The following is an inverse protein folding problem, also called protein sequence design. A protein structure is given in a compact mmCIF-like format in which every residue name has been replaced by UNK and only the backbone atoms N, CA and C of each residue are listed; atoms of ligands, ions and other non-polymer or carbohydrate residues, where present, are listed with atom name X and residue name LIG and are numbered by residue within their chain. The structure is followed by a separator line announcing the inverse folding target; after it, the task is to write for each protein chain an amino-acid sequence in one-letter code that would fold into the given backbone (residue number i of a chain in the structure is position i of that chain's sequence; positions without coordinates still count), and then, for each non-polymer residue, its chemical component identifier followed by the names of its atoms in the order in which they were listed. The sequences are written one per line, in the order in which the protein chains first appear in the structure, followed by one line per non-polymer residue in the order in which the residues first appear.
data_IF_042931060617
#
_entry.id   IF_042931060617
#
_cell.length_a   1.000
_cell.length_b   1.000
_cell.length_c   1.000
_cell.angle_alpha   90.00
_cell.angle_beta   90.00
_cell.angle_gamma   90.00
#
_symmetry.space_group_name_H-M   'P 1'
#
loop_
_entity.id
_entity.type
_entity.pdbx_description
1 polymer ?
#
# COMPACT_ATOMS: atom_id res chain seq x y z
N UNK A 1 -78.37 9.15 -46.58
CA UNK A 1 -77.52 9.77 -45.25
C UNK A 1 -76.50 8.73 -45.02
N UNK A 2 -75.47 9.57 -44.83
CA UNK A 2 -73.96 8.77 -44.45
C UNK A 2 -73.44 8.88 -43.56
N UNK A 3 -73.13 8.37 -42.53
CA UNK A 3 -72.93 8.54 -41.21
C UNK A 3 -71.57 9.00 -41.72
N UNK A 4 -71.20 10.33 -40.45
CA UNK A 4 -69.70 10.46 -39.94
C UNK A 4 -69.75 10.54 -38.60
N UNK A 5 -69.10 9.21 -37.52
CA UNK A 5 -68.70 8.90 -36.26
C UNK A 5 -67.84 9.57 -35.90
N UNK A 6 -67.64 11.28 -35.42
CA UNK A 6 -66.42 11.36 -35.14
C UNK A 6 -65.65 10.91 -33.61
N UNK A 7 -65.02 9.59 -33.74
CA UNK A 7 -64.72 9.28 -32.24
C UNK A 7 -63.23 10.51 -31.56
N UNK A 8 -63.77 11.53 -30.61
CA UNK A 8 -62.89 12.15 -30.81
C UNK A 8 -61.49 11.51 -29.61
N UNK A 9 -60.17 11.09 -30.15
CA UNK A 9 -59.18 10.21 -29.51
C UNK A 9 -59.02 11.51 -27.79
N UNK A 10 -59.05 11.30 -26.61
CA UNK A 10 -58.09 12.11 -25.48
C UNK A 10 -57.06 12.46 -25.51
N UNK A 11 -56.35 13.28 -25.99
CA UNK A 11 -54.74 13.70 -26.10
C UNK A 11 -54.38 13.34 -24.76
N UNK A 12 -53.20 12.20 -24.40
CA UNK A 12 -52.25 12.18 -23.78
C UNK A 12 -51.59 12.92 -22.71
N UNK A 13 -51.91 13.52 -21.77
CA UNK A 13 -50.83 14.41 -21.01
C UNK A 13 -49.35 14.50 -21.31
N UNK A 14 -48.77 15.75 -21.69
CA UNK A 14 -47.41 15.23 -22.22
C UNK A 14 -46.52 14.88 -21.09
N UNK A 15 -45.86 14.18 -21.22
CA UNK A 15 -44.78 13.82 -20.55
C UNK A 15 -43.89 14.94 -20.22
N UNK A 16 -44.19 15.56 -19.13
CA UNK A 16 -42.87 16.69 -18.73
C UNK A 16 -41.67 15.69 -18.69
N UNK A 17 -40.79 16.57 -19.71
CA UNK A 17 -39.17 15.94 -19.70
C UNK A 17 -38.71 16.36 -18.48
N UNK A 18 -38.70 15.18 -17.69
CA UNK A 18 -37.67 15.77 -16.18
C UNK A 18 -36.13 15.64 -16.63
N UNK A 19 -35.70 16.94 -16.08
CA UNK A 19 -34.46 17.06 -16.46
C UNK A 19 -33.89 16.13 -15.44
N UNK A 20 -32.72 15.79 -16.58
CA UNK A 20 -31.85 14.46 -15.08
C UNK A 20 -31.41 14.76 -14.26
N UNK A 21 -31.44 13.98 -13.10
CA UNK A 21 -31.51 13.96 -11.46
C UNK A 21 -30.05 14.87 -10.99
N UNK A 22 -30.05 16.06 -11.01
CA UNK A 22 -28.08 16.81 -11.01
C UNK A 22 -28.27 16.10 -9.67
N UNK A 23 -26.89 15.23 -10.04
CA UNK A 23 -26.44 14.05 -8.83
C UNK A 23 -25.41 15.35 -7.93
N UNK A 24 -25.06 15.40 -6.54
CA UNK A 24 -24.01 16.12 -6.09
C UNK A 24 -22.64 15.68 -6.62
N UNK A 25 -21.93 16.85 -6.72
CA UNK A 25 -20.32 15.99 -7.15
C UNK A 25 -19.67 15.43 -6.10
N UNK A 26 -19.00 14.33 -6.33
CA UNK A 26 -18.07 13.75 -5.92
C UNK A 26 -17.37 14.44 -5.28
N UNK A 27 -16.50 14.66 -3.83
CA UNK A 27 -15.81 15.08 -3.04
C UNK A 27 -14.49 14.14 -2.32
N UNK A 28 -14.16 13.63 -4.07
CA UNK A 28 -12.55 12.74 -3.88
C UNK A 28 -11.61 13.02 -4.66
N UNK A 29 -10.41 13.50 -4.09
CA UNK A 29 -9.02 13.40 -5.10
C UNK A 29 -8.37 11.91 -5.53
N UNK A 30 -8.19 11.46 -6.27
CA UNK A 30 -7.08 10.17 -6.61
C UNK A 30 -5.90 10.79 -6.22
N UNK A 31 -5.06 9.67 -5.28
CA UNK A 31 -4.08 10.17 -5.04
C UNK A 31 -2.93 9.72 -6.59
N UNK A 32 -1.97 10.36 -6.19
CA UNK A 32 -0.59 9.63 -7.20
C UNK A 32 -0.15 8.78 -7.46
N UNK A 33 -0.45 8.08 -6.90
CA UNK A 33 -0.32 6.61 -6.72
C UNK A 33 -1.18 5.57 -6.95
N UNK A 34 -2.31 6.50 -7.43
CA UNK A 34 -3.32 5.62 -8.18
C UNK A 34 -3.55 5.06 -9.14
N UNK A 35 -3.75 3.87 -9.70
CA UNK A 35 -3.59 3.12 -11.13
C UNK A 35 -4.74 2.43 -11.08
N UNK A 36 -5.42 1.81 -12.24
CA UNK A 36 -6.45 1.05 -12.91
C UNK A 36 -5.38 -0.33 -11.82
N UNK A 37 -7.23 -1.03 -11.43
CA UNK A 37 -7.50 -2.49 -11.33
C UNK A 37 -6.34 -3.74 -11.69
N UNK A 38 -5.27 -4.15 -11.63
CA UNK A 38 -4.59 -5.32 -12.61
C UNK A 38 -5.19 -6.34 -12.13
N UNK A 39 -5.59 -6.89 -11.36
CA UNK A 39 -6.58 -8.33 -10.86
C UNK A 39 -8.01 -7.97 -10.71
N UNK A 40 -8.64 -8.98 -11.68
CA UNK A 40 -9.97 -9.17 -11.44
C UNK A 40 -10.03 -9.42 -9.71
N UNK A 41 -11.25 -8.32 -9.33
CA UNK A 41 -11.98 -8.40 -8.13
C UNK A 41 -13.00 -8.54 -8.25
N UNK A 42 -14.28 -9.26 -7.10
CA UNK A 42 -15.54 -9.37 -6.94
C UNK A 42 -16.20 -9.03 -5.50
N UNK A 43 -17.38 -8.10 -5.41
CA UNK A 43 -17.61 -8.11 -4.55
C UNK A 43 -19.07 -8.69 -3.88
N UNK A 44 -18.90 -9.86 -3.09
CA UNK A 44 -19.98 -10.48 -2.43
C UNK A 44 -21.16 -9.61 -1.44
N UNK A 45 -22.14 -9.55 -1.92
CA UNK A 45 -22.93 -8.96 -0.74
C UNK A 45 -23.93 -10.08 0.38
N UNK A 46 -23.55 -10.82 1.48
CA UNK A 46 -24.25 -11.44 1.97
C UNK A 46 -25.31 -10.50 3.24
N UNK A 47 -26.41 -11.00 3.28
CA UNK A 47 -27.27 -10.95 4.51
C UNK A 47 -28.24 -12.29 5.25
N UNK A 48 -27.84 -12.04 6.33
CA UNK A 48 -28.30 -12.86 7.53
C UNK A 48 -27.55 -14.36 7.00
N UNK A 49 -25.87 -14.20 6.53
CA UNK A 49 -25.19 -15.52 6.23
C UNK A 49 -25.07 -16.03 4.69
N UNK A 50 -26.74 -15.24 3.75
CA UNK A 50 -26.61 -15.44 2.50
C UNK A 50 -26.32 -14.68 1.26
N UNK A 51 -25.86 -15.26 0.51
CA UNK A 51 -25.05 -14.39 -0.69
C UNK A 51 -26.26 -14.73 -1.41
N UNK A 52 -26.72 -12.36 -1.52
CA UNK A 52 -27.67 -11.65 -1.76
C UNK A 52 -27.34 -11.92 -3.70
N UNK A 53 -26.21 -11.62 -3.56
CA UNK A 53 -25.34 -10.34 -4.63
C UNK A 53 -24.34 -10.19 -4.59
N UNK A 54 -23.56 -10.43 -6.21
CA UNK A 54 -22.12 -10.67 -6.01
C UNK A 54 -21.83 -9.89 -7.60
N UNK A 55 -20.98 -8.35 -6.91
CA UNK A 55 -20.89 -7.44 -8.13
C UNK A 55 -19.47 -7.59 -8.74
N UNK A 56 -19.38 -7.49 -9.78
CA UNK A 56 -17.93 -7.82 -10.77
C UNK A 56 -17.25 -6.55 -10.93
N UNK A 57 -16.45 -6.25 -10.52
CA UNK A 57 -15.92 -4.48 -10.21
C UNK A 57 -15.44 -4.11 -11.64
N UNK A 58 -15.55 -2.83 -11.93
CA UNK A 58 -14.92 -2.31 -13.01
C UNK A 58 -13.15 -2.52 -12.73
N UNK A 59 -12.72 -2.46 -14.14
CA UNK A 59 -11.08 -1.80 -14.19
C UNK A 59 -11.06 -0.51 -14.68
N UNK A 60 -11.49 0.35 -13.23
CA UNK A 60 -10.89 1.99 -13.25
C UNK A 60 -10.18 1.76 -11.55
N UNK A 61 -9.39 2.61 -11.96
CA UNK A 61 -8.27 3.53 -10.66
C UNK A 61 -9.02 3.34 -9.44
N UNK A 62 -10.22 3.86 -9.10
CA UNK A 62 -11.05 3.82 -7.96
C UNK A 62 -12.86 3.49 -8.67
N UNK A 63 -13.13 3.07 -7.11
CA UNK A 63 -14.53 2.19 -7.04
C UNK A 63 -15.36 3.07 -6.34
N UNK A 64 -16.63 3.88 -6.46
CA UNK A 64 -17.24 4.45 -5.56
C UNK A 64 -18.16 3.47 -5.00
N UNK A 65 -18.69 3.59 -3.85
CA UNK A 65 -19.26 2.66 -3.11
C UNK A 65 -20.76 3.85 -2.51
N UNK A 66 -21.73 3.24 -2.19
CA UNK A 66 -22.80 4.53 -1.61
C UNK A 66 -24.40 4.48 -2.62
N UNK A 67 -25.21 5.31 -1.83
CA UNK A 67 -26.51 4.85 -1.69
C UNK A 67 -26.85 5.58 -3.47
N UNK A 68 -25.96 6.37 -4.09
CA UNK A 68 -26.61 6.64 -5.13
C UNK A 68 -26.38 6.23 -6.57
N UNK A 69 -27.40 5.76 -7.24
CA UNK A 69 -27.02 4.81 -8.54
C UNK A 69 -25.86 5.17 -9.64
N UNK A 70 -25.23 6.45 -9.06
CA UNK A 70 -24.24 6.30 -10.10
C UNK A 70 -23.05 6.16 -9.48
N UNK A 71 -22.84 5.24 -8.01
CA UNK A 71 -21.62 4.81 -7.62
C UNK A 71 -21.26 3.63 -8.19
N UNK A 72 -20.54 3.15 -8.77
CA UNK A 72 -20.05 1.93 -9.33
C UNK A 72 -20.48 0.89 -8.42
N UNK A 73 -20.27 0.51 -7.56
CA UNK A 73 -21.52 -0.02 -6.53
C UNK A 73 -22.22 0.57 -5.44
N UNK A 74 -23.94 0.56 -5.83
CA UNK A 74 -24.93 0.95 -5.21
C UNK A 74 -25.27 0.06 -4.26
N UNK A 75 -25.81 0.70 -2.82
CA UNK A 75 -26.13 -0.05 -1.63
C UNK A 75 -27.17 0.47 -1.56
N UNK A 76 -28.30 0.60 -1.30
CA UNK A 76 -29.92 0.92 -0.89
C UNK A 76 -29.68 0.73 0.68
N UNK A 77 -29.39 1.19 1.20
CA UNK A 77 -29.62 1.68 2.84
C UNK A 77 -29.62 2.97 3.47
N UNK A 78 -30.59 3.37 3.99
CA UNK A 78 -30.96 4.60 4.68
C UNK A 78 -29.55 5.48 5.38
N UNK A 79 -29.00 4.70 6.05
CA UNK A 79 -28.02 5.37 7.01
C UNK A 79 -26.39 5.02 5.67
N UNK A 80 -26.40 4.19 5.08
CA UNK A 80 -25.35 4.63 3.77
C UNK A 80 -25.37 5.87 3.12
N UNK A 81 -24.25 6.87 3.18
CA UNK A 81 -24.32 7.73 2.45
C UNK A 81 -24.38 7.58 1.29
N UNK A 82 -24.50 8.74 0.32
CA UNK A 82 -25.17 9.15 -0.90
C UNK A 82 -23.54 8.46 -2.05
N UNK A 83 -22.65 9.33 -1.07
CA UNK A 83 -21.09 9.12 -1.52
C UNK A 83 -20.63 8.47 -0.37
N UNK A 84 -20.41 6.87 0.31
CA UNK A 84 -20.21 6.62 1.42
C UNK A 84 -18.83 6.23 1.69
N UNK A 85 -18.15 4.99 0.75
CA UNK A 85 -16.55 5.13 0.52
C UNK A 85 -16.11 4.92 -0.94
N UNK A 86 -15.00 4.89 -1.01
CA UNK A 86 -14.32 4.72 -2.43
C UNK A 86 -13.08 3.66 -2.16
N UNK A 87 -13.25 2.34 -2.59
CA UNK A 87 -11.90 1.49 -3.26
C UNK A 87 -10.78 1.84 -4.16
N UNK A 88 -9.66 2.47 -3.64
CA UNK A 88 -8.90 2.81 -4.53
C UNK A 88 -7.65 1.65 -4.64
N UNK A 89 -7.21 1.41 -6.13
CA UNK A 89 -6.57 0.73 -6.37
C UNK A 89 -4.71 1.38 -6.62
N UNK A 90 -3.87 0.29 -6.06
CA UNK A 90 -2.52 0.86 -6.56
C UNK A 90 -1.27 0.05 -7.76
N UNK A 91 -0.47 0.74 -8.00
CA UNK A 91 0.30 -0.05 -9.38
C UNK A 91 0.65 -1.51 -8.92
N UNK A 92 0.66 -1.85 -7.51
CA UNK A 92 0.89 -2.89 -7.36
C UNK A 92 -0.03 -4.13 -7.08
N UNK A 93 -1.40 -3.27 -7.50
CA UNK A 93 -2.52 -4.29 -7.69
C UNK A 93 -3.46 -4.65 -6.12
N UNK A 94 -2.73 -3.57 -5.29
CA UNK A 94 -3.24 -3.61 -3.83
C UNK A 94 -4.74 -2.91 -4.44
N UNK A 95 -5.29 -2.74 -3.04
CA UNK A 95 -6.76 -2.53 -2.77
C UNK A 95 -6.84 -1.50 -1.46
N UNK A 96 -7.47 -0.51 -1.60
CA UNK A 96 -7.76 0.32 -0.17
C UNK A 96 -8.75 0.58 0.32
N UNK A 97 -9.68 0.41 1.24
CA UNK A 97 -10.29 1.32 1.67
C UNK A 97 -10.20 2.71 1.93
N UNK A 98 -10.82 3.78 1.36
CA UNK A 98 -11.18 4.99 1.70
C UNK A 98 -12.48 5.54 2.02
N UNK A 99 -12.54 5.68 3.28
CA UNK A 99 -14.31 6.15 3.92
C UNK A 99 -14.17 7.60 3.69
N UNK A 100 -15.04 8.19 2.81
CA UNK A 100 -15.44 9.52 2.63
C UNK A 100 -16.38 10.42 3.90
N UNK A 101 -15.67 10.00 5.08
CA UNK A 101 -16.39 11.01 5.90
C UNK A 101 -17.62 10.73 6.50
N UNK A 102 -18.46 9.14 6.37
CA UNK A 102 -19.40 8.92 6.15
C UNK A 102 -20.32 8.99 7.16
N UNK A 103 -21.66 9.33 7.52
CA UNK A 103 -22.34 9.36 8.97
C UNK A 103 -22.21 8.65 9.84
N UNK A 104 -22.68 7.58 9.66
CA UNK A 104 -22.25 6.27 10.51
C UNK A 104 -21.28 5.50 10.16
N UNK A 105 -20.48 5.86 9.33
CA UNK A 105 -18.90 5.27 9.23
C UNK A 105 -18.84 3.81 8.63
N UNK A 106 -17.29 3.39 8.18
CA UNK A 106 -17.17 2.32 7.31
C UNK A 106 -16.78 1.11 8.46
N UNK A 107 -16.45 -0.16 8.65
CA UNK A 107 -16.57 -1.00 9.21
C UNK A 107 -15.65 -2.20 8.77
N UNK A 108 -14.79 -2.57 9.18
CA UNK A 108 -13.75 -3.32 8.27
C UNK A 108 -13.08 -4.72 9.20
N UNK A 109 -13.66 -6.06 8.87
CA UNK A 109 -13.56 -6.78 10.13
C UNK A 109 -14.25 -6.34 11.36
N UNK A 110 -14.96 -5.96 11.24
CA UNK A 110 -15.37 -5.56 13.24
C UNK A 110 -15.14 -4.66 13.66
N UNK A 111 -13.69 -4.08 13.02
CA UNK A 111 -13.04 -2.98 13.61
C UNK A 111 -13.80 -1.61 12.76
N UNK A 112 -13.78 -0.66 13.14
CA UNK A 112 -14.12 0.97 12.98
C UNK A 112 -12.73 1.36 11.84
N UNK A 113 -13.55 1.88 10.65
CA UNK A 113 -12.21 2.55 9.70
C UNK A 113 -12.00 3.81 10.11
N UNK A 114 -11.27 4.28 9.93
CA UNK A 114 -10.26 5.88 10.01
C UNK A 114 -11.00 6.72 9.09
N UNK A 115 -12.53 7.53 9.28
CA UNK A 115 -12.59 8.59 8.03
C UNK A 115 -10.94 9.09 7.00
N UNK A 116 -11.22 9.52 5.65
CA UNK A 116 -10.22 10.00 4.89
C UNK A 116 -8.48 9.30 5.19
N UNK A 117 -8.73 8.13 5.74
CA UNK A 117 -7.69 6.90 5.59
C UNK A 117 -8.16 5.92 4.51
N UNK A 118 -6.27 6.13 3.88
CA UNK A 118 -6.47 4.72 2.78
C UNK A 118 -5.77 3.43 3.76
N UNK A 119 -7.12 2.33 3.99
CA UNK A 119 -6.73 1.39 4.89
C UNK A 119 -6.96 0.07 4.03
N UNK A 120 -5.35 -0.92 3.91
CA UNK A 120 -5.39 -1.73 2.92
C UNK A 120 -6.55 -2.91 3.31
N UNK A 121 -6.89 -2.84 2.08
CA UNK A 121 -8.04 -4.22 1.61
C UNK A 121 -7.69 -5.67 1.52
N UNK A 122 -7.62 -6.20 1.80
CA UNK A 122 -7.15 -7.63 1.32
C UNK A 122 -8.33 -8.68 1.16
N UNK A 123 -7.54 -9.89 0.31
CA UNK A 123 -8.77 -11.10 -0.59
C UNK A 123 -9.44 -11.47 0.71
N UNK A 124 -10.83 -11.37 1.04
CA UNK A 124 -11.34 -11.92 2.01
C UNK A 124 -12.21 -11.39 3.08
N UNK A 125 -11.87 -9.96 2.94
CA UNK A 125 -12.01 -9.11 4.63
C UNK A 125 -13.28 -8.47 3.98
N UNK A 126 -13.76 -8.23 5.18
CA UNK A 126 -15.57 -8.43 5.48
C UNK A 126 -15.39 -6.63 5.76
N UNK A 127 -16.00 -5.85 4.95
CA UNK A 127 -16.67 -4.89 4.66
C UNK A 127 -18.20 -4.32 5.20
N UNK A 128 -18.98 -3.42 6.03
CA UNK A 128 -20.05 -3.16 6.68
C UNK A 128 -19.88 -1.62 6.62
N UNK A 129 -20.73 -1.34 5.22
CA UNK A 129 -21.13 0.28 5.34
C UNK A 129 -22.46 0.63 6.62
N UNK A 130 -22.24 1.40 7.02
CA UNK A 130 -23.32 2.06 8.32
C UNK A 130 -23.62 1.27 9.20
N UNK A 131 -25.18 1.35 9.44
CA UNK A 131 -26.13 0.22 9.77
C UNK A 131 -26.62 -0.47 9.20
N UNK A 132 -26.07 -0.99 8.03
CA UNK A 132 -26.65 -1.71 6.72
C UNK A 132 -26.41 -3.12 7.65
N UNK A 133 -27.87 -3.87 7.33
CA UNK A 133 -27.93 -5.49 7.66
C UNK A 133 -26.49 -6.54 6.44
N UNK A 134 -27.18 -5.76 5.74
CA UNK A 134 -25.62 -6.36 4.57
C UNK A 134 -24.19 -6.20 4.75
N UNK A 135 -23.25 -7.46 5.00
CA UNK A 135 -21.71 -7.84 4.71
C UNK A 135 -21.28 -7.71 3.21
N UNK A 136 -20.22 -7.10 3.08
CA UNK A 136 -19.77 -7.05 1.66
C UNK A 136 -18.58 -8.21 1.82
N UNK A 137 -18.12 -8.80 1.28
CA UNK A 137 -17.00 -9.53 1.27
C UNK A 137 -16.22 -8.94 -0.10
N UNK A 138 -14.68 -8.89 0.09
CA UNK A 138 -14.24 -8.40 -1.25
C UNK A 138 -13.13 -9.59 -1.63
N UNK A 139 -13.19 -9.98 -2.89
CA UNK A 139 -12.20 -11.03 -3.29
C UNK A 139 -11.66 -10.51 -4.92
N UNK A 140 -10.21 -10.79 -4.74
CA UNK A 140 -9.23 -10.41 -5.92
C UNK A 140 -8.93 -11.40 -5.96
N UNK A 141 -8.37 -11.80 -7.32
CA UNK A 141 -7.41 -12.69 -8.19
C UNK A 141 -5.58 -12.00 -7.42
N UNK A 142 -5.36 -11.19 -6.64
CA UNK A 142 -4.43 -10.94 -6.39
C UNK A 142 -3.85 -12.34 -5.82
N UNK A 143 -2.40 -13.51 -6.26
CA UNK A 143 -2.20 -13.86 -5.40
C UNK A 143 -1.52 -14.01 -3.84
N UNK A 144 -2.22 -14.70 -3.01
CA UNK A 144 -1.64 -14.85 -1.81
C UNK A 144 -0.13 -14.87 -1.67
N UNK A 145 0.45 -14.31 -1.57
CA UNK A 145 2.13 -14.51 -0.94
C UNK A 145 2.40 -14.37 0.56
N UNK A 146 2.88 -15.39 0.90
CA UNK A 146 2.94 -15.75 2.34
C UNK A 146 4.15 -15.27 2.62
N UNK A 147 4.92 -14.58 2.51
CA UNK A 147 5.77 -13.65 2.65
C UNK A 147 5.61 -12.46 3.35
N UNK A 148 4.99 -11.88 2.04
CA UNK A 148 4.52 -10.45 1.88
C UNK A 148 3.38 -10.51 3.57
N UNK A 149 2.75 -11.15 3.75
CA UNK A 149 2.06 -11.06 4.87
C UNK A 149 2.74 -10.86 6.44
N UNK A 150 3.71 -12.45 5.95
CA UNK A 150 4.36 -12.32 7.30
C UNK A 150 5.60 -10.98 7.31
N UNK A 151 5.78 -10.21 6.57
CA UNK A 151 6.71 -9.32 6.30
C UNK A 151 5.83 -7.68 7.01
N UNK A 152 4.23 -8.02 6.37
CA UNK A 152 3.41 -6.86 7.27
C UNK A 152 3.02 -7.74 8.70
N UNK A 153 3.13 -8.09 8.98
CA UNK A 153 2.84 -8.61 10.17
C UNK A 153 3.89 -8.28 11.50
N UNK A 154 5.50 -9.02 10.75
CA UNK A 154 6.26 -8.18 11.42
C UNK A 154 6.38 -6.73 11.99
N UNK A 155 6.13 -5.82 10.44
CA UNK A 155 6.31 -4.66 10.57
C UNK A 155 5.28 -3.86 11.82
N UNK A 156 3.86 -5.11 12.11
CA UNK A 156 3.48 -4.57 12.74
C UNK A 156 3.84 -4.82 14.58
N UNK A 157 3.75 -5.97 14.60
CA UNK A 157 4.43 -6.22 15.94
C UNK A 157 5.92 -5.30 16.27
N UNK A 158 6.54 -4.96 15.11
CA UNK A 158 7.67 -3.77 15.57
C UNK A 158 7.48 -2.49 15.92
N UNK A 159 6.09 -2.12 15.00
CA UNK A 159 5.94 -0.60 15.54
C UNK A 159 5.39 -0.72 17.09
N UNK A 160 4.21 -1.54 16.95
CA UNK A 160 3.53 -1.98 18.37
C UNK A 160 4.83 -1.81 19.21
N UNK A 161 5.78 -2.41 19.15
CA UNK A 161 6.82 -2.26 19.73
C UNK A 161 7.29 -0.66 20.12
N UNK A 162 7.69 -0.49 19.19
CA UNK A 162 8.27 1.25 18.96
C UNK A 162 7.59 2.03 20.08
N UNK A 163 5.88 1.57 19.56
CA UNK A 163 5.05 3.03 20.17
C UNK A 163 5.33 2.43 21.80
N UNK A 164 5.17 1.35 22.22
CA UNK A 164 5.08 1.07 23.37
C UNK A 164 6.38 1.63 24.01
N UNK A 165 7.40 0.99 23.40
CA UNK A 165 9.11 2.20 23.97
C UNK A 165 8.83 3.52 23.98
N UNK A 166 8.66 4.20 23.11
CA UNK A 166 8.26 5.67 22.99
C UNK A 166 7.26 5.56 24.06
N UNK A 167 6.18 5.09 24.35
CA UNK A 167 5.85 5.47 25.69
C UNK A 167 6.41 5.57 26.96
N UNK A 168 6.62 4.24 26.96
CA UNK A 168 8.45 4.00 28.26
C UNK A 168 9.42 4.89 28.64
N UNK A 169 9.34 5.20 27.98
CA UNK A 169 10.64 6.81 27.39
C UNK A 169 9.97 8.35 27.68
N UNK A 170 8.69 8.77 27.45
CA UNK A 170 8.19 9.82 27.51
C UNK A 170 7.70 9.92 29.14
N UNK A 171 8.32 9.66 29.70
CA UNK A 171 7.65 9.78 31.16
C UNK A 171 8.27 10.66 32.48
N UNK A 172 10.06 11.03 31.64
CA UNK A 172 10.60 11.97 32.04
C UNK A 172 11.24 13.47 31.36
N UNK A 173 9.99 14.26 30.94
CA UNK A 173 10.20 15.53 30.50
C UNK A 173 8.92 16.57 30.94
N UNK A 174 8.86 16.91 32.01
CA UNK A 174 8.55 17.76 32.92
C UNK A 174 9.05 17.67 34.63
N UNK A 175 9.68 19.17 34.83
CA UNK A 175 10.60 19.26 36.12
C UNK A 175 11.90 18.48 36.23
N UNK A 176 12.85 19.14 35.69
CA UNK A 176 14.11 19.67 36.32
C UNK A 176 14.82 20.56 35.27
N UNK A 177 14.83 21.71 35.44
CA UNK A 177 15.93 22.71 34.56
C UNK A 177 17.07 22.29 35.22
N UNK A 178 17.90 21.35 34.60
CA UNK A 178 19.47 20.92 34.52
C UNK A 178 20.27 21.66 33.66
N UNK A 179 20.53 22.84 34.70
CA UNK A 179 21.79 23.80 34.16
C UNK A 179 22.66 23.28 34.24
N UNK A 180 23.04 23.54 32.63
CA UNK A 180 24.20 22.76 32.65
C UNK A 180 25.63 24.12 33.09
N UNK A 181 26.00 23.86 34.14
CA UNK A 181 27.08 24.57 35.25
C UNK A 181 28.09 24.54 34.29
N UNK A 182 28.47 25.86 33.64
CA UNK A 182 29.79 26.39 33.46
C UNK A 182 29.56 27.42 33.99
N UNK A 183 30.06 27.26 35.66
CA UNK A 183 30.50 27.91 36.35
C UNK A 183 32.06 27.65 36.31
N UNK A 184 32.98 28.58 35.82
CA UNK A 184 34.73 28.89 36.21
C UNK A 184 34.44 29.38 37.53
N UNK A 185 34.79 29.29 38.48
CA UNK A 185 35.88 29.42 39.47
C UNK A 185 36.96 28.48 40.47
N UNK A 186 38.34 29.61 40.46
CA UNK A 186 39.08 28.58 40.98
C UNK A 186 39.38 28.64 42.58
N UNK A 187 40.48 27.70 43.02
CA UNK A 187 41.40 28.13 44.40
C UNK A 187 40.56 27.31 45.24
N UNK A 188 41.42 26.12 46.08
CA UNK A 188 42.46 25.76 46.93
C UNK A 188 41.68 25.14 47.76
N UNK A 189 41.63 23.53 48.27
CA UNK A 189 41.86 22.91 49.35
C UNK A 189 40.64 23.03 50.73
N UNK A 190 40.03 22.17 50.95
CA UNK A 190 40.72 20.71 52.10
C UNK A 190 39.35 19.80 52.34
N UNK A 191 40.02 18.45 53.06
CA UNK A 191 39.14 17.28 52.76
C UNK A 191 38.10 17.36 53.08
N UNK A 192 36.88 16.40 52.78
CA UNK A 192 36.00 15.41 53.49
C UNK A 192 35.30 14.70 52.35
N UNK A 193 35.37 13.72 53.84
CA UNK A 193 34.80 12.43 52.69
C UNK A 193 33.35 11.97 52.71
N UNK A 194 32.63 11.86 51.50
CA UNK A 194 31.24 11.36 51.87
C UNK A 194 31.28 10.78 50.30
N UNK A 195 31.33 8.79 50.95
CA UNK A 195 30.55 8.23 49.70
C UNK A 195 29.22 8.18 49.28
N UNK A 196 28.31 8.73 48.72
CA UNK A 196 27.24 8.95 47.93
C UNK A 196 27.21 8.11 46.35
N UNK A 197 26.43 6.60 46.63
CA UNK A 197 26.37 6.02 45.88
C UNK A 197 25.36 6.46 45.24
N UNK A 198 26.24 6.78 43.25
CA UNK A 198 25.20 7.28 42.85
C UNK A 198 24.31 5.83 42.07
N UNK A 199 23.12 6.15 42.49
CA UNK A 199 22.08 4.94 41.23
C UNK A 199 22.01 5.19 40.08
N UNK A 200 22.41 3.60 39.77
CA UNK A 200 22.29 3.62 38.13
C UNK A 200 21.15 3.32 37.75
N UNK A 201 20.18 4.74 37.42
CA UNK A 201 18.83 5.10 37.22
C UNK A 201 18.81 5.42 35.84
N UNK A 202 18.49 5.37 34.74
CA UNK A 202 18.93 5.82 33.28
C UNK A 202 18.96 5.28 32.21
N UNK A 203 19.68 3.98 31.81
CA UNK A 203 19.87 3.10 30.62
C UNK A 203 19.62 2.10 29.87
N UNK A 204 18.40 1.47 30.62
CA UNK A 204 17.59 0.48 29.85
C UNK A 204 16.54 0.40 29.08
N UNK A 205 16.32 2.17 29.18
CA UNK A 205 15.37 2.73 27.76
C UNK A 205 15.49 2.86 26.55
N UNK A 206 16.63 3.95 26.60
CA UNK A 206 17.67 4.16 25.42
C UNK A 206 18.59 2.58 24.75
N UNK A 207 18.63 1.54 25.24
CA UNK A 207 19.16 0.66 24.91
C UNK A 207 17.83 -0.79 24.41
N UNK A 208 16.95 -0.53 24.70
CA UNK A 208 15.81 -0.86 24.19
C UNK A 208 14.98 -0.41 22.95
N UNK A 209 14.86 0.71 22.46
CA UNK A 209 14.99 1.39 21.21
C UNK A 209 15.85 1.45 20.17
N UNK A 210 17.26 1.10 20.60
CA UNK A 210 18.35 0.87 19.63
C UNK A 210 18.15 -0.29 19.26
N UNK A 211 17.99 -1.35 19.80
CA UNK A 211 17.89 -2.95 19.65
C UNK A 211 16.95 -2.96 18.71
N UNK A 212 15.30 -1.86 18.75
CA UNK A 212 14.11 -2.39 18.20
C UNK A 212 14.55 -1.18 16.99
N UNK A 213 14.90 -0.31 16.71
CA UNK A 213 15.59 0.32 15.40
C UNK A 213 16.47 -0.35 14.88
N UNK A 214 17.52 -0.75 15.04
CA UNK A 214 18.16 -2.04 14.33
C UNK A 214 17.51 -3.13 14.22
N UNK A 215 16.67 -3.56 14.89
CA UNK A 215 15.37 -4.93 14.15
C UNK A 215 14.82 -4.48 12.63
N UNK A 216 14.22 -2.67 12.59
CA UNK A 216 13.34 -2.14 11.87
C UNK A 216 14.31 -1.96 10.64
N UNK A 217 15.67 -1.39 10.69
CA UNK A 217 16.89 -1.47 9.65
C UNK A 217 17.06 -2.71 9.15
N UNK A 218 17.00 -3.84 9.38
CA UNK A 218 17.33 -4.63 9.35
C UNK A 218 16.36 -5.48 8.14
N UNK A 219 15.11 -5.29 8.90
CA UNK A 219 13.59 -5.43 7.98
C UNK A 219 13.67 -4.79 6.84
N UNK A 220 13.96 -3.52 6.83
CA UNK A 220 13.80 -2.53 5.65
C UNK A 220 14.50 -2.62 4.78
N UNK A 221 15.84 -3.61 5.35
CA UNK A 221 16.88 -3.68 4.57
C UNK A 221 16.93 -4.93 3.82
N UNK A 222 16.32 -5.99 4.17
CA UNK A 222 15.46 -7.59 3.82
C UNK A 222 14.72 -7.36 2.44
N UNK A 223 13.88 -5.95 3.13
CA UNK A 223 12.72 -5.33 2.03
C UNK A 223 13.46 -5.14 0.53
N UNK A 224 14.29 -4.16 0.99
CA UNK A 224 14.91 -3.67 -0.15
C UNK A 224 15.91 -4.72 -0.93
N UNK A 225 16.54 -5.60 -0.77
CA UNK A 225 17.18 -6.74 -1.17
C UNK A 225 16.20 -7.98 -2.18
N UNK A 226 14.91 -7.90 -1.32
CA UNK A 226 14.04 -8.66 -2.01
C UNK A 226 13.29 -8.33 -3.20
N UNK A 227 12.83 -6.67 -3.52
CA UNK A 227 12.90 -6.12 -4.36
C UNK A 227 13.61 -5.78 -5.18
N UNK A 228 14.79 -5.57 -4.99
CA UNK A 228 16.31 -5.96 -5.79
C UNK A 228 16.05 -6.61 -6.80
N UNK A 229 15.97 -8.13 -6.19
CA UNK A 229 15.97 -9.40 -6.44
C UNK A 229 14.59 -9.65 -7.55
N UNK A 230 13.69 -9.06 -7.51
CA UNK A 230 12.56 -9.15 -8.54
C UNK A 230 12.49 -8.48 -9.45
N UNK A 231 12.88 -7.26 -8.75
CA UNK A 231 13.66 -6.39 -10.46
C UNK A 231 14.21 -7.25 -11.08
N UNK A 232 15.62 -7.95 -10.44
CA UNK A 232 16.36 -8.45 -11.45
C UNK A 232 15.65 -9.94 -12.22
N UNK A 233 15.03 -10.43 -11.76
CA UNK A 233 14.04 -11.59 -12.05
C UNK A 233 12.82 -10.75 -13.15
N UNK A 234 12.24 -10.18 -13.17
CA UNK A 234 11.75 -9.55 -14.23
C UNK A 234 12.35 -8.97 -15.10
N UNK A 235 13.56 -8.19 -15.09
CA UNK A 235 14.80 -8.13 -16.31
C UNK A 235 15.05 -8.64 -17.19
N UNK A 236 15.59 -10.06 -16.13
CA UNK A 236 15.76 -11.20 -17.35
C UNK A 236 14.83 -11.76 -17.93
N UNK A 237 13.69 -12.22 -17.31
CA UNK A 237 12.60 -12.77 -18.41
C UNK A 237 12.64 -11.71 -19.68
N UNK A 238 12.79 -10.38 -19.20
CA UNK A 238 12.63 -9.35 -20.69
C UNK A 238 13.84 -9.65 -21.46
N UNK A 239 14.71 -10.03 -20.97
CA UNK A 239 15.75 -9.92 -21.88
C UNK A 239 15.33 -11.05 -22.45
N UNK A 240 15.58 -12.01 -21.83
CA UNK A 240 14.50 -13.67 -22.81
C UNK A 240 13.49 -13.72 -23.44
N UNK A 241 13.15 -12.85 -23.51
CA UNK A 241 11.53 -12.28 -24.26
C UNK A 241 12.49 -12.02 -25.64
N UNK A 242 13.10 -10.80 -25.20
CA UNK A 242 13.59 -10.08 -26.63
C UNK A 242 14.83 -10.86 -27.07
N UNK A 243 15.45 -11.41 -26.63
CA UNK A 243 16.81 -12.24 -27.46
C UNK A 243 15.69 -13.30 -27.97
N UNK A 244 14.87 -13.89 -27.99
CA UNK A 244 13.84 -14.91 -28.47
C UNK A 244 13.51 -14.27 -30.00
N UNK A 245 12.66 -13.02 -29.52
CA UNK A 245 12.17 -11.98 -30.47
C UNK A 245 13.43 -11.92 -31.53
N UNK A 246 14.59 -11.32 -30.76
CA UNK A 246 15.93 -11.36 -31.95
C UNK A 246 16.32 -12.64 -32.80
N UNK A 247 15.96 -13.59 -31.83
CA UNK A 247 16.63 -15.22 -32.70
C UNK A 247 15.83 -15.45 -34.21
N UNK A 248 14.08 -15.06 -33.56
CA UNK A 248 12.81 -15.49 -34.67
C UNK A 248 13.36 -14.43 -35.57
N UNK A 249 13.56 -13.41 -35.61
CA UNK A 249 13.96 -12.37 -36.60
C UNK A 249 15.50 -12.43 -37.29
N UNK A 250 16.54 -13.22 -36.79
CA UNK A 250 16.95 -13.91 -37.61
C UNK A 250 16.94 -15.07 -38.23
N UNK A 251 16.11 -15.72 -37.83
CA UNK A 251 15.98 -17.13 -38.81
C UNK A 251 14.93 -16.78 -40.09
N UNK A 252 13.97 -15.76 -39.57
CA UNK A 252 12.87 -15.15 -41.26
C UNK A 252 13.97 -14.67 -41.97
N UNK A 253 15.23 -14.79 -41.81
CA UNK A 253 16.21 -14.13 -43.02
C UNK A 253 15.88 -14.20 -44.20
N UNK A 254 14.92 -13.69 -44.78
CA UNK A 254 14.93 -12.80 -46.56
C UNK A 254 13.76 -12.32 -46.89
N UNK A 255 13.42 -11.04 -46.49
CA UNK A 255 12.50 -10.31 -47.01
C UNK A 255 12.73 -8.64 -47.33
N UNK A 256 11.54 -8.30 -48.04
CA UNK A 256 12.07 -7.35 -49.05
C UNK A 256 11.60 -5.83 -47.98
N UNK A 257 12.25 -4.78 -49.16
CA UNK A 257 12.43 -3.39 -48.32
C UNK A 257 11.45 -2.53 -47.67
N UNK A 258 10.32 -3.14 -47.95
CA UNK A 258 8.88 -2.47 -47.42
C UNK A 258 8.70 -3.00 -46.12
N UNK A 259 8.55 -4.13 -46.02
CA UNK A 259 8.86 -4.68 -44.45
C UNK A 259 10.00 -3.89 -43.63
N UNK A 260 11.06 -3.63 -44.10
CA UNK A 260 12.11 -3.15 -43.12
C UNK A 260 11.50 -1.13 -43.10
N UNK A 261 10.54 -0.89 -44.14
CA UNK A 261 10.30 0.53 -43.78
C UNK A 261 9.21 0.80 -42.76
N UNK A 262 7.80 -0.40 -43.13
CA UNK A 262 6.75 -0.13 -41.86
C UNK A 262 7.40 -0.52 -40.75
N UNK A 263 8.27 -0.94 -40.58
CA UNK A 263 9.48 -1.22 -38.90
C UNK A 263 9.98 0.01 -38.20
N UNK A 264 10.42 0.55 -38.98
CA UNK A 264 11.19 2.08 -38.89
C UNK A 264 10.34 3.03 -38.17
N UNK A 265 8.89 2.75 -38.84
CA UNK A 265 8.00 3.64 -38.44
C UNK A 265 7.21 3.13 -37.00
N UNK A 266 6.80 1.81 -36.52
CA UNK A 266 6.44 1.03 -35.70
C UNK A 266 7.29 1.68 -34.25
N UNK A 267 8.33 1.29 -34.26
CA UNK A 267 9.75 1.63 -33.24
C UNK A 267 9.67 3.03 -32.84
N UNK A 268 9.18 3.85 -33.63
CA UNK A 268 9.66 5.10 -33.24
C UNK A 268 8.08 5.46 -32.66
N UNK A 269 7.16 4.52 -32.20
CA UNK A 269 5.33 4.47 -31.81
C UNK A 269 5.82 3.74 -30.33
N UNK A 270 6.73 2.93 -30.38
CA UNK A 270 6.84 1.71 -29.24
C UNK A 270 8.15 2.45 -28.26
N UNK A 271 7.69 3.01 -27.37
CA UNK A 271 8.98 3.40 -26.16
C UNK A 271 9.47 2.23 -25.53
N UNK A 272 10.22 1.05 -26.34
CA UNK A 272 10.81 0.21 -25.57
C UNK A 272 12.27 0.07 -25.39
N UNK A 273 12.71 -0.07 -24.54
CA UNK A 273 14.05 -0.01 -24.11
C UNK A 273 15.15 -0.85 -24.81
N UNK A 274 16.10 -0.78 -25.49
CA UNK A 274 16.66 -1.81 -26.24
C UNK A 274 17.32 -2.79 -25.44
N UNK A 275 17.55 -3.99 -26.41
CA UNK A 275 18.34 -5.00 -25.85
C UNK A 275 19.27 -4.71 -24.60
N UNK A 276 20.35 -4.16 -25.54
CA UNK A 276 21.53 -3.43 -24.63
C UNK A 276 21.16 -2.31 -23.72
N UNK A 277 20.13 -1.84 -23.41
CA UNK A 277 20.01 -0.66 -22.48
C UNK A 277 19.44 -2.04 -21.26
N UNK A 278 18.27 -2.51 -21.41
CA UNK A 278 18.14 -3.83 -20.27
C UNK A 278 19.39 -4.83 -20.06
N UNK A 279 20.02 -5.22 -20.79
CA UNK A 279 21.84 -6.07 -20.21
C UNK A 279 22.30 -4.87 -19.39
N UNK A 280 22.76 -3.59 -19.83
CA UNK A 280 23.17 -2.82 -18.78
C UNK A 280 22.75 -2.35 -17.55
N UNK A 281 21.13 -2.09 -17.74
CA UNK A 281 20.00 -1.84 -16.20
C UNK A 281 20.22 -3.26 -15.23
N UNK A 282 20.64 -4.78 -15.95
CA UNK A 282 20.93 -5.87 -15.39
C UNK A 282 22.17 -5.91 -14.87
N UNK A 283 23.15 -5.64 -15.44
CA UNK A 283 24.55 -5.55 -14.83
C UNK A 283 24.73 -4.61 -13.44
N UNK A 284 23.57 -3.03 -13.98
CA UNK A 284 23.84 -2.52 -12.81
C UNK A 284 22.91 -2.96 -11.55
N UNK A 285 22.23 -3.46 -11.73
CA UNK A 285 21.46 -4.55 -10.30
C UNK A 285 22.21 -5.43 -9.61
N UNK A 286 22.41 -6.20 -10.94
CA UNK A 286 23.64 -7.23 -9.95
C UNK A 286 24.63 -6.72 -9.33
N UNK A 287 25.21 -5.74 -9.77
CA UNK A 287 26.36 -4.53 -8.63
C UNK A 287 25.76 -4.30 -7.31
N UNK A 288 25.00 -3.71 -7.29
CA UNK A 288 23.83 -3.92 -6.12
C UNK A 288 23.50 -5.00 -5.46
N UNK A 289 23.16 -5.76 -5.91
CA UNK A 289 22.88 -6.91 -5.00
C UNK A 289 24.31 -7.59 -4.58
N UNK A 290 25.60 -7.40 -5.42
CA UNK A 290 26.93 -7.74 -4.95
C UNK A 290 27.35 -6.93 -3.50
N UNK A 291 27.09 -5.82 -3.87
CA UNK A 291 28.01 -4.81 -2.91
C UNK A 291 26.85 -5.60 -1.44
N UNK A 292 25.49 -5.71 -1.43
CA UNK A 292 24.69 -6.01 -0.34
C UNK A 292 25.05 -7.10 0.43
N UNK A 293 25.44 -8.11 -0.52
CA UNK A 293 25.88 -9.79 0.02
C UNK A 293 27.17 -9.13 0.71
N UNK A 294 28.35 -8.36 0.63
CA UNK A 294 29.87 -8.13 0.99
C UNK A 294 29.11 -7.04 2.16
N UNK A 295 28.67 -6.20 2.27
CA UNK A 295 28.30 -5.95 3.79
C UNK A 295 27.58 -6.37 4.80
N UNK A 296 26.54 -7.48 4.20
CA UNK A 296 25.80 -8.53 5.48
C UNK A 296 27.01 -9.28 5.91
N UNK A 297 28.03 -9.82 5.22
CA UNK A 297 28.97 -10.65 5.68
C UNK A 297 29.85 -10.20 6.62
N UNK A 298 29.92 -8.75 6.34
CA UNK A 298 30.71 -7.91 7.00
C UNK A 298 29.91 -7.20 8.98
N UNK A 299 28.47 -7.19 9.04
CA UNK A 299 28.37 -6.87 9.49
C UNK A 299 27.46 -8.24 10.58
N UNK A 300 27.22 -9.11 9.91
CA UNK A 300 27.07 -10.84 10.74
C UNK A 300 28.54 -11.00 11.51
N UNK A 301 29.65 -11.04 10.76
CA UNK A 301 30.99 -11.18 11.46
C UNK A 301 31.18 -10.19 12.84
N UNK A 302 30.60 -8.51 12.37
CA UNK A 302 30.84 -7.75 13.83
C UNK A 302 30.38 -7.95 15.26
N UNK A 303 28.72 -8.65 14.77
CA UNK A 303 27.66 -8.66 15.83
C UNK A 303 28.37 -10.31 16.24
N UNK A 304 29.12 -10.98 15.90
CA UNK A 304 29.83 -12.36 16.50
C UNK A 304 31.09 -12.19 17.24
N UNK A 305 31.87 -11.00 16.73
CA UNK A 305 33.00 -10.18 17.44
C UNK A 305 32.86 -10.45 18.86
N UNK A 306 31.43 -9.03 19.05
CA UNK A 306 31.50 -8.49 20.19
C UNK A 306 30.60 -9.41 21.53
N UNK A 307 30.24 -10.62 20.81
CA UNK A 307 29.88 -11.50 21.86
C UNK A 307 30.59 -12.83 22.54
N UNK A 308 31.87 -12.52 21.70
CA UNK A 308 33.27 -13.49 21.43
C UNK A 308 34.36 -13.22 22.63
N UNK A 309 34.31 -11.83 22.86
CA UNK A 309 35.18 -11.25 23.54
C UNK A 309 35.21 -10.80 25.06
N UNK A 310 34.19 -11.43 26.06
CA UNK A 310 33.88 -11.34 27.15
C UNK A 310 33.72 -12.58 27.94
N UNK A 311 34.36 -13.73 27.19
CA UNK A 311 34.50 -14.62 28.31
C UNK A 311 36.58 -15.04 28.68
N UNK A 312 36.98 -14.05 28.32
CA UNK A 312 38.54 -14.43 28.64
C UNK A 312 38.91 -12.89 30.03
N UNK A 313 38.86 -12.97 30.99
CA UNK A 313 39.18 -12.18 31.84
C UNK A 313 37.94 -12.28 32.72
N UNK A 314 37.87 -13.17 33.54
CA UNK A 314 37.54 -13.23 35.16
C UNK A 314 37.82 -14.29 35.33
#
# INVERSE_FOLDING_TARGET
MSDQDGFAIPSLPSKKQQSPPSFPPLKYEKPTWSSEAIFDYKIEMLKGGLSVETAIGPKKEFVTIGRLPICDIQMEHQSISRYHAVIQFNQDGDAFIYDLDSAHGTKLNKKQVSPREYIPLKPGDQLKFGESTRVCIFESQKPYDPEEEMEERRKRILQERLAKAKAEAGEQEEDEGASWGFGEDAEEEEEEEEEEETEQRGKSGDASLINIEAEKMALEDAIKQKNTELKIRVLVKKIEEKKAEEEEKKAEGEEDLDSYMNRISKNNTSNSKSLFALQKELTELKKVTAIYSIFYVSNVMCIRITRGSLSWWN
#
